data_IF_805288358492
#
_entry.id   IF_805288358492
#
_cell.length_a   1.000
_cell.length_b   1.000
_cell.length_c   1.000
_cell.angle_alpha   90.00
_cell.angle_beta   90.00
_cell.angle_gamma   90.00
#
_symmetry.space_group_name_H-M   'P 1'
#
loop_
_entity.id
_entity.type
_entity.pdbx_description
1 polymer ?
#
# COMPACT_ATOMS: atom_id res chain seq x y z
N UNK A 1 -28.08 -0.76 22.69
CA UNK A 1 -28.13 0.31 21.01
C UNK A 1 -25.99 0.03 20.97
N UNK A 2 -26.32 -1.40 19.95
CA UNK A 2 -24.90 -1.64 19.80
C UNK A 2 -24.17 -0.71 18.53
N UNK A 3 -23.28 -0.13 18.82
CA UNK A 3 -22.67 0.87 17.88
C UNK A 3 -21.60 -0.61 17.41
N UNK A 4 -22.07 0.19 15.91
CA UNK A 4 -21.32 -1.07 14.69
C UNK A 4 -20.25 -0.92 14.78
N UNK A 5 -18.76 -1.69 14.41
CA UNK A 5 -17.29 -1.22 14.40
C UNK A 5 -16.94 -1.76 13.38
N UNK A 6 -16.02 -1.41 13.07
CA UNK A 6 -14.69 -2.07 11.98
C UNK A 6 -13.82 -3.04 12.38
N UNK A 7 -13.95 -4.02 12.15
CA UNK A 7 -13.45 -5.56 12.81
C UNK A 7 -12.18 -5.88 11.71
N UNK A 8 -11.14 -6.06 12.32
CA UNK A 8 -9.57 -6.06 11.45
C UNK A 8 -8.86 -7.38 11.99
N UNK A 9 -8.72 -8.09 11.16
CA UNK A 9 -7.85 -9.38 10.97
C UNK A 9 -6.69 -9.34 10.65
N UNK A 10 -5.71 -9.92 10.94
CA UNK A 10 -4.51 -10.53 10.29
C UNK A 10 -4.56 -12.13 10.36
N UNK A 11 -4.34 -12.77 8.75
CA UNK A 11 -5.13 -14.59 8.64
C UNK A 11 -3.49 -14.73 7.48
N UNK A 12 -3.58 -16.32 7.67
CA UNK A 12 -2.65 -16.86 6.64
C UNK A 12 -3.06 -17.43 5.94
N UNK A 13 -2.48 -16.64 4.67
CA UNK A 13 -2.61 -16.97 3.23
C UNK A 13 -2.54 -18.22 3.02
N UNK A 14 -2.97 -19.14 2.70
CA UNK A 14 -3.12 -20.54 1.65
C UNK A 14 -2.98 -21.11 2.44
N UNK A 15 -3.25 -21.25 3.96
CA UNK A 15 -3.59 -21.99 5.37
C UNK A 15 -4.00 -23.46 4.98
N UNK A 16 -4.13 -24.14 3.91
CA UNK A 16 -4.82 -25.37 3.65
C UNK A 16 -3.97 -26.40 2.84
N UNK A 17 -2.74 -25.65 2.41
CA UNK A 17 -1.48 -25.98 1.32
C UNK A 17 -0.44 -25.96 2.66
N UNK A 18 -0.75 -25.67 3.78
CA UNK A 18 0.67 -25.94 4.82
C UNK A 18 0.42 -27.82 4.96
N UNK A 19 1.63 -28.13 5.33
CA UNK A 19 1.63 -29.38 6.16
C UNK A 19 0.82 -29.54 7.71
N UNK A 20 0.36 -30.99 7.82
CA UNK A 20 -0.82 -31.32 8.58
C UNK A 20 0.04 -31.01 10.07
N UNK A 21 -0.66 -30.55 11.04
CA UNK A 21 0.25 -29.87 12.57
C UNK A 21 1.33 -28.90 12.49
N UNK A 22 1.12 -27.96 11.34
CA UNK A 22 2.01 -26.62 11.06
C UNK A 22 1.55 -25.56 12.27
N UNK A 23 2.59 -25.07 13.00
CA UNK A 23 2.44 -23.74 13.87
C UNK A 23 3.34 -23.02 13.11
N UNK A 24 2.98 -21.49 13.90
CA UNK A 24 3.24 -20.46 13.17
C UNK A 24 3.85 -19.10 14.50
N UNK A 25 4.73 -18.34 14.56
CA UNK A 25 4.45 -17.60 16.01
C UNK A 25 4.58 -16.49 15.83
N UNK A 26 3.87 -15.82 15.56
CA UNK A 26 3.94 -13.99 15.31
C UNK A 26 3.37 -13.03 16.27
N UNK A 27 4.44 -12.14 16.34
CA UNK A 27 3.58 -10.69 17.26
C UNK A 27 3.80 -9.63 15.90
N UNK A 28 2.17 -8.71 15.78
CA UNK A 28 2.05 -7.95 15.22
C UNK A 28 1.36 -6.96 15.58
N UNK A 29 0.88 -5.94 15.15
CA UNK A 29 0.28 -4.69 15.39
C UNK A 29 -0.82 -4.10 13.93
N UNK A 30 -1.50 -4.10 14.18
CA UNK A 30 -2.14 -3.18 12.98
C UNK A 30 -2.84 -1.67 13.74
N UNK A 31 -2.22 -0.91 12.19
CA UNK A 31 -2.94 0.42 11.66
C UNK A 31 -3.76 0.75 11.51
N UNK A 32 -4.98 1.51 11.67
CA UNK A 32 -5.74 2.16 10.77
C UNK A 32 -4.89 3.79 10.57
N UNK A 33 -4.46 4.12 9.13
CA UNK A 33 -3.86 4.98 9.02
C UNK A 33 -4.65 6.36 9.10
N UNK A 34 -4.84 7.28 9.71
CA UNK A 34 -5.70 8.48 9.32
C UNK A 34 -5.07 9.30 8.05
N UNK A 35 -5.34 9.53 6.82
CA UNK A 35 -4.96 10.41 5.66
C UNK A 35 -4.87 11.60 5.80
N UNK A 36 -5.41 12.60 6.81
CA UNK A 36 -4.78 13.74 6.45
C UNK A 36 -3.92 14.03 8.04
N UNK A 37 -3.93 13.14 9.16
CA UNK A 37 -3.14 13.86 9.96
C UNK A 37 -2.69 11.84 10.47
N UNK A 38 -1.11 12.15 10.42
CA UNK A 38 -1.02 10.75 10.45
C UNK A 38 -0.72 10.35 12.32
N UNK A 39 -0.67 11.28 13.09
CA UNK A 39 -0.70 11.16 14.20
C UNK A 39 -1.60 10.88 14.81
N UNK A 40 -2.75 11.12 14.45
CA UNK A 40 -3.98 10.23 14.63
C UNK A 40 -4.54 9.34 14.31
N UNK A 41 -3.46 8.03 13.66
CA UNK A 41 -3.38 7.13 13.04
C UNK A 41 -3.50 6.05 14.53
N UNK A 42 -4.33 5.26 14.18
CA UNK A 42 -5.07 3.61 15.46
C UNK A 42 -4.08 3.13 15.32
N UNK A 43 -3.20 2.84 16.28
CA UNK A 43 -2.51 1.66 16.37
C UNK A 43 -2.73 0.46 17.34
N UNK A 44 -3.04 -1.03 17.11
CA UNK A 44 -3.34 -1.73 18.15
C UNK A 44 -2.34 -2.47 17.97
N UNK A 45 -1.56 -2.81 19.16
CA UNK A 45 -0.86 -4.14 18.65
C UNK A 45 -1.67 -4.93 19.46
N UNK A 46 -1.23 -6.23 18.88
CA UNK A 46 -1.57 -7.60 19.13
C UNK A 46 -1.10 -8.23 20.64
N UNK A 47 -2.01 -7.76 21.69
CA UNK A 47 -2.03 -7.91 23.17
C UNK A 47 -1.31 -8.60 23.79
N UNK A 48 -0.01 -8.61 24.54
CA UNK A 48 0.65 -9.18 25.82
C UNK A 48 1.64 -10.46 25.08
N UNK A 49 1.46 -11.08 23.87
CA UNK A 49 1.96 -12.15 23.71
C UNK A 49 2.12 -12.71 22.62
N UNK A 50 2.76 -13.31 21.75
CA UNK A 50 3.19 -13.83 20.22
C UNK A 50 2.08 -14.33 20.37
N UNK A 51 1.48 -14.41 18.96
CA UNK A 51 0.27 -15.51 18.48
C UNK A 51 0.23 -16.45 17.76
N UNK A 52 0.58 -17.56 18.13
CA UNK A 52 -0.34 -18.88 17.49
C UNK A 52 -0.93 -19.09 16.43
N UNK A 53 -0.60 -18.68 14.93
CA UNK A 53 -1.31 -19.52 14.19
C UNK A 53 -1.17 -21.00 13.62
N UNK A 54 -2.25 -21.54 13.61
CA UNK A 54 -2.48 -22.77 13.51
C UNK A 54 -3.85 -22.74 12.02
N UNK A 55 -3.50 -24.75 12.17
CA UNK A 55 -4.89 -25.09 11.44
C UNK A 55 -6.56 -24.86 12.00
N UNK A 56 -6.15 -24.89 13.44
CA UNK A 56 -7.44 -24.43 14.08
C UNK A 56 -8.10 -23.35 14.45
N UNK A 57 -6.47 -22.25 14.26
CA UNK A 57 -6.64 -20.29 14.70
C UNK A 57 -5.80 -20.06 13.55
N UNK A 58 -6.22 -20.08 12.20
CA UNK A 58 -6.05 -19.14 11.39
C UNK A 58 -5.45 -17.78 10.87
N UNK A 59 -6.38 -17.15 11.89
CA UNK A 59 -6.66 -15.61 11.99
C UNK A 59 -6.25 -14.89 13.38
N UNK A 60 -6.21 -14.08 14.01
CA UNK A 60 -6.20 -13.07 15.01
C UNK A 60 -6.69 -11.33 14.47
N UNK A 61 -7.35 -10.84 15.83
CA UNK A 61 -7.25 -9.32 15.33
C UNK A 61 -8.14 -9.03 16.55
N UNK A 62 -8.85 -7.78 15.75
CA UNK A 62 -9.70 -7.03 16.76
C UNK A 62 -11.11 -6.71 16.12
N UNK A 63 -11.93 -7.36 17.51
CA UNK A 63 -13.65 -6.93 16.90
C UNK A 63 -14.02 -6.19 16.97
N UNK A 64 -13.15 -5.01 18.01
CA UNK A 64 -13.25 -3.41 17.86
C UNK A 64 -12.18 -2.91 17.42
N UNK A 65 -12.01 -2.36 16.55
CA UNK A 65 -10.81 -1.63 16.12
C UNK A 65 -11.33 0.47 16.26
N UNK A 66 -12.49 0.63 15.68
CA UNK A 66 -12.83 1.95 15.55
C UNK A 66 -14.54 1.54 15.48
N UNK A 67 -15.18 2.58 16.28
CA UNK A 67 -16.98 2.85 15.58
C UNK A 67 -16.74 3.43 14.04
N UNK A 68 -18.12 2.70 13.63
CA UNK A 68 -17.83 2.89 11.85
C UNK A 68 -18.34 4.39 12.15
N UNK A 69 -19.04 5.10 12.94
CA UNK A 69 -19.75 6.33 12.70
C UNK A 69 -18.44 7.29 12.86
N UNK A 70 -17.13 6.77 13.29
CA UNK A 70 -16.06 7.73 13.33
C UNK A 70 -14.75 7.09 11.83
N UNK A 71 -15.46 6.21 11.35
CA UNK A 71 -14.70 5.75 10.49
C UNK A 71 -15.23 6.68 8.90
N UNK A 72 -16.52 7.05 9.02
CA UNK A 72 -17.25 7.40 8.12
C UNK A 72 -17.16 8.92 8.19
N UNK A 73 -16.79 9.41 9.27
CA UNK A 73 -16.34 11.13 9.77
C UNK A 73 -15.45 11.33 8.34
N UNK A 74 -15.99 12.72 7.69
CA UNK A 74 -15.23 12.78 6.49
C UNK A 74 -13.95 14.04 7.02
N UNK A 75 -14.76 14.25 8.21
CA UNK A 75 -13.37 15.48 9.25
C UNK A 75 -12.63 14.14 9.94
N UNK A 76 -12.76 13.00 10.38
CA UNK A 76 -12.27 12.23 10.91
C UNK A 76 -10.68 11.73 10.38
N UNK A 77 -11.39 11.73 8.80
CA UNK A 77 -9.75 11.78 7.72
C UNK A 77 -9.00 10.13 8.07
N UNK A 78 -10.24 9.29 8.78
CA UNK A 78 -9.77 7.15 8.29
C UNK A 78 -10.17 7.12 7.28
N UNK A 79 -10.94 7.42 6.12
CA UNK A 79 -11.72 7.23 5.34
C UNK A 79 -11.55 8.21 4.34
N UNK A 80 -11.08 8.71 3.20
CA UNK A 80 -10.71 9.14 2.16
C UNK A 80 -11.09 8.95 0.81
N UNK A 81 -11.95 9.37 -0.08
CA UNK A 81 -12.60 8.74 -1.57
C UNK A 81 -13.17 7.10 -1.29
N UNK A 82 -13.97 6.99 -0.33
CA UNK A 82 -13.89 5.49 -0.18
C UNK A 82 -13.24 4.44 0.35
N UNK A 83 -11.62 4.72 0.81
CA UNK A 83 -10.58 4.24 0.49
C UNK A 83 -10.12 4.27 2.39
N UNK A 84 -10.20 3.22 2.78
CA UNK A 84 -9.25 3.19 4.27
C UNK A 84 -7.86 2.41 4.07
N UNK A 85 -7.11 2.91 4.55
CA UNK A 85 -5.34 2.19 4.90
C UNK A 85 -5.42 1.76 6.34
N UNK A 86 -5.15 0.44 6.28
CA UNK A 86 -4.50 -0.58 7.33
C UNK A 86 -3.50 -0.92 7.01
N UNK A 87 -2.26 -0.37 7.65
CA UNK A 87 -1.58 -1.38 7.73
C UNK A 87 -0.95 -2.43 8.75
N UNK A 88 -0.41 -3.16 8.36
CA UNK A 88 -0.09 -4.19 9.13
C UNK A 88 1.66 -4.20 9.30
N UNK A 89 2.33 -4.36 10.99
CA UNK A 89 3.47 -4.40 10.99
C UNK A 89 3.59 -5.93 12.02
N UNK A 90 4.12 -6.61 11.07
CA UNK A 90 4.73 -8.32 11.83
C UNK A 90 5.62 -8.06 12.52
N UNK A 91 5.97 -9.24 13.56
CA UNK A 91 7.62 -9.60 13.73
C UNK A 91 7.50 -11.37 14.12
N UNK A 92 7.98 -11.93 12.82
CA UNK A 92 7.91 -13.27 12.92
C UNK A 92 8.90 -14.17 13.95
N UNK A 93 8.50 -14.83 14.64
CA UNK A 93 9.12 -15.67 15.77
C UNK A 93 9.81 -16.90 15.10
N UNK A 94 10.78 -17.36 14.44
CA UNK A 94 11.26 -18.31 13.96
C UNK A 94 11.60 -19.09 15.17
N UNK A 95 11.11 -19.89 15.40
CA UNK A 95 11.46 -21.34 16.81
C UNK A 95 12.52 -22.21 15.48
N UNK A 96 13.88 -21.90 15.76
CA UNK A 96 14.43 -23.10 15.57
C UNK A 96 14.57 -24.09 16.57
N UNK A 97 14.35 -24.80 15.91
CA UNK A 97 13.82 -26.11 16.80
C UNK A 97 13.59 -27.47 16.26
N UNK A 98 13.72 -27.34 14.90
CA UNK A 98 14.43 -28.63 14.96
C UNK A 98 15.45 -28.23 13.75
N UNK A 99 16.62 -29.61 13.65
CA UNK A 99 18.10 -29.04 12.75
C UNK A 99 18.66 -27.93 13.46
N UNK A 100 19.74 -29.04 13.35
CA UNK A 100 20.75 -28.22 14.18
C UNK A 100 22.04 -27.56 13.23
N UNK A 101 22.29 -26.15 12.91
CA UNK A 101 23.34 -25.49 12.46
C UNK A 101 23.59 -23.99 12.81
N UNK A 102 24.59 -23.59 12.98
CA UNK A 102 24.86 -22.07 13.72
C UNK A 102 24.84 -21.16 12.90
N UNK A 103 24.03 -20.46 12.28
CA UNK A 103 24.27 -18.94 12.26
C UNK A 103 24.05 -18.16 13.17
N UNK A 104 24.43 -17.66 13.53
CA UNK A 104 23.89 -16.19 14.26
C UNK A 104 23.87 -14.94 13.22
N UNK A 105 23.37 -13.85 12.83
CA UNK A 105 23.36 -12.86 12.01
C UNK A 105 22.61 -11.55 13.18
N UNK A 106 23.64 -11.26 14.16
CA UNK A 106 23.43 -10.19 14.95
C UNK A 106 23.96 -8.45 13.75
N UNK A 107 23.13 -7.52 13.13
CA UNK A 107 23.24 -6.59 12.57
C UNK A 107 23.33 -5.55 13.80
N UNK A 108 24.36 -5.38 14.50
CA UNK A 108 24.53 -3.77 14.46
C UNK A 108 24.89 -3.06 13.47
N UNK A 109 24.29 -1.80 13.40
CA UNK A 109 24.61 -0.58 12.96
C UNK A 109 24.91 0.48 13.79
N UNK A 110 26.34 0.83 14.38
CA UNK A 110 26.77 1.78 15.50
C UNK A 110 26.89 3.12 14.49
N UNK A 111 26.37 3.97 14.73
CA UNK A 111 27.12 5.36 14.99
C UNK A 111 27.23 5.47 16.22
N UNK A 112 28.77 6.06 16.50
CA UNK A 112 28.89 7.31 17.58
C UNK A 112 29.04 8.65 16.71
N UNK A 113 28.90 9.47 17.21
CA UNK A 113 29.40 10.66 18.10
C UNK A 113 28.58 11.81 18.27
N UNK A 114 28.33 12.76 19.55
CA UNK A 114 29.52 12.82 20.32
C UNK A 114 28.94 13.57 21.71
N UNK A 115 29.72 13.58 22.49
CA UNK A 115 29.46 13.61 24.10
C UNK A 115 29.24 15.02 24.69
N UNK A 116 28.25 15.67 25.80
CA UNK A 116 28.42 16.65 26.72
C UNK A 116 27.60 16.27 27.81
N UNK A 117 28.79 15.88 29.34
CA UNK A 117 28.30 15.92 30.41
C UNK A 117 27.91 17.18 30.91
N UNK A 118 27.75 17.97 32.07
CA UNK A 118 27.06 17.19 33.04
C UNK A 118 26.00 18.43 34.03
N UNK A 119 26.02 18.54 35.48
CA UNK A 119 25.33 17.18 35.99
C UNK A 119 23.88 17.45 36.87
N UNK A 120 23.41 16.67 37.50
CA UNK A 120 22.10 17.18 38.30
C UNK A 120 22.66 17.63 39.80
N UNK A 121 21.67 18.44 40.06
CA UNK A 121 21.69 19.47 41.63
C UNK A 121 20.02 19.33 42.04
N UNK A 122 19.75 18.42 42.86
CA UNK A 122 18.67 18.72 43.53
C UNK A 122 18.50 19.88 44.67
N UNK A 123 17.47 21.30 45.04
CA UNK A 123 17.16 21.82 46.04
C UNK A 123 15.49 21.64 45.77
N UNK A 124 15.39 21.41 47.25
CA UNK A 124 13.75 21.67 47.87
C UNK A 124 13.26 22.52 48.01
N UNK A 125 11.54 23.12 47.78
CA UNK A 125 11.47 23.23 49.04
C UNK A 125 9.41 23.34 48.77
N UNK A 126 8.72 22.60 50.04
CA UNK A 126 7.89 22.89 49.79
C UNK A 126 6.59 23.90 50.02
N UNK A 127 5.46 24.29 49.35
CA UNK A 127 3.82 23.73 50.50
C UNK A 127 2.81 24.33 49.11
N UNK A 128 2.02 24.32 49.40
CA UNK A 128 0.98 23.45 50.08
C UNK A 128 -0.49 23.09 49.32
N UNK A 129 -1.33 21.56 49.55
CA UNK A 129 -2.66 22.24 49.69
C UNK A 129 -3.57 21.87 48.37
N UNK A 130 -4.48 20.73 48.14
CA UNK A 130 -5.42 20.60 47.25
C UNK A 130 -6.66 21.03 48.79
N UNK A 131 -7.92 21.38 48.16
CA UNK A 131 -9.04 20.73 47.28
C UNK A 131 -9.83 21.50 46.51
N UNK A 132 -10.21 20.83 45.51
CA UNK A 132 -11.86 20.89 45.17
C UNK A 132 -12.70 20.85 45.95
N UNK A 133 -13.97 20.91 45.48
CA UNK A 133 -14.84 21.64 44.49
C UNK A 133 -16.14 22.39 44.66
N UNK A 134 -16.80 22.80 43.32
CA UNK A 134 -18.19 23.14 43.33
C UNK A 134 -18.35 23.88 42.07
N UNK A 135 -19.17 23.49 41.22
CA UNK A 135 -20.23 24.51 40.04
C UNK A 135 -20.69 25.28 41.13
N UNK A 136 -21.55 26.69 40.56
CA UNK A 136 -23.10 26.33 39.77
C UNK A 136 -23.23 26.81 38.22
N UNK A 137 -24.39 26.65 38.00
CA UNK A 137 -24.83 27.40 36.37
C UNK A 137 -25.79 28.45 36.70
N UNK A 138 -26.01 29.23 35.50
CA UNK A 138 -26.99 30.08 35.09
C UNK A 138 -27.09 30.88 34.11
N UNK A 139 -27.68 30.70 32.95
CA UNK A 139 -29.29 31.21 32.02
C UNK A 139 -29.22 32.33 33.08
N UNK A 140 -29.78 33.03 32.04
CA UNK A 140 -30.69 34.02 31.53
C UNK A 140 -31.02 34.08 30.44
N UNK A 141 -32.40 34.18 29.78
CA UNK A 141 -33.17 34.57 28.46
C UNK A 141 -33.61 35.76 27.93
N UNK A 142 -33.80 35.93 26.57
CA UNK A 142 -35.07 36.62 26.11
C UNK A 142 -35.15 38.51 26.27
N UNK A 143 -35.51 38.60 24.51
CA UNK A 143 -36.23 39.75 23.67
C UNK A 143 -36.96 40.38 24.31
N UNK A 144 -38.28 41.04 23.57
CA UNK A 144 -37.68 41.80 22.15
C UNK A 144 -38.18 42.88 22.13
N UNK A 145 -38.11 43.48 21.33
CA UNK A 145 -39.05 44.73 20.46
C UNK A 145 -38.54 46.29 20.58
N UNK A 146 -38.66 47.25 19.96
CA UNK A 146 -40.11 47.19 18.53
C UNK A 146 -39.92 48.66 17.93
N UNK A 147 -40.03 48.47 16.14
CA UNK A 147 -40.46 49.58 15.22
C UNK A 147 -39.32 50.97 14.89
N UNK A 148 -39.04 51.44 14.52
CA UNK A 148 -40.55 52.01 12.88
C UNK A 148 -39.07 52.44 11.91
N UNK A 149 -39.89 52.59 10.89
CA UNK A 149 -40.37 53.35 9.70
C UNK A 149 -39.40 54.54 9.34
N UNK A 150 -39.42 54.65 7.83
CA UNK A 150 -40.02 53.91 6.21
C UNK A 150 -38.61 54.95 5.31
N UNK A 151 -38.90 54.33 4.07
CA UNK A 151 -39.13 54.49 3.08
C UNK A 151 -38.45 53.97 1.85
N UNK A 152 -39.18 53.71 0.77
CA UNK A 152 -39.08 53.07 -0.57
C UNK A 152 -39.11 53.95 -2.06
N UNK A 153 -39.04 54.06 -2.96
CA UNK A 153 -38.54 52.48 -3.45
C UNK A 153 -37.12 52.80 -4.52
N UNK A 154 -36.45 52.17 -5.23
CA UNK A 154 -37.20 51.19 -6.31
C UNK A 154 -35.81 50.14 -7.14
N UNK A 155 -36.52 49.32 -8.15
CA UNK A 155 -35.81 48.53 -8.93
C UNK A 155 -35.01 47.57 -9.19
N UNK A 156 -34.48 46.53 -9.83
CA UNK A 156 -33.96 44.99 -10.40
C UNK A 156 -34.38 43.85 -9.67
N UNK A 157 -34.76 43.13 -10.21
CA UNK A 157 -35.52 41.75 -9.62
C UNK A 157 -34.10 40.51 -8.97
N UNK A 158 -34.89 39.71 -8.84
CA UNK A 158 -33.86 38.73 -7.82
C UNK A 158 -33.10 37.63 -9.00
N UNK A 159 -31.53 37.88 -8.99
CA UNK A 159 -30.64 36.97 -9.47
C UNK A 159 -30.50 35.78 -8.95
N UNK A 160 -30.72 34.45 -9.94
CA UNK A 160 -30.70 33.12 -9.50
C UNK A 160 -29.57 32.67 -9.83
N UNK A 161 -29.11 31.74 -8.13
CA UNK A 161 -27.52 31.62 -8.74
C UNK A 161 -27.69 30.40 -9.83
N UNK A 162 -26.60 30.87 -10.57
CA UNK A 162 -26.19 30.48 -12.03
C UNK A 162 -26.08 28.76 -11.83
N UNK A 163 -26.11 27.81 -12.29
CA UNK A 163 -25.94 26.37 -11.53
C UNK A 163 -25.21 25.65 -13.11
N UNK A 164 -24.02 26.38 -13.44
CA UNK A 164 -22.97 26.26 -14.07
C UNK A 164 -21.57 26.40 -13.24
N UNK A 165 -21.00 25.40 -12.78
CA UNK A 165 -20.09 24.72 -11.96
C UNK A 165 -19.79 23.34 -11.45
N UNK A 166 -19.93 22.46 -12.27
CA UNK A 166 -19.14 21.41 -12.00
C UNK A 166 -19.16 20.35 -13.26
N UNK A 167 -18.63 21.04 -13.85
CA UNK A 167 -17.99 20.11 -15.51
C UNK A 167 -16.71 20.14 -14.99
N UNK A 168 -16.00 18.78 -14.64
CA UNK A 168 -14.94 18.64 -14.24
C UNK A 168 -13.76 18.56 -15.04
N UNK A 169 -12.59 19.02 -14.80
CA UNK A 169 -11.07 19.44 -15.87
C UNK A 169 -10.96 18.34 -16.70
N UNK A 170 -10.71 18.21 -17.51
CA UNK A 170 -10.12 17.27 -18.40
C UNK A 170 -8.66 18.13 -18.92
N UNK A 171 -7.56 17.60 -19.62
CA UNK A 171 -6.51 18.09 -19.27
C UNK A 171 -5.96 18.84 -20.27
N UNK A 172 -4.74 19.48 -19.92
CA UNK A 172 -3.81 20.55 -19.91
C UNK A 172 -3.10 20.28 -21.54
N UNK A 173 -3.70 19.34 -22.66
CA UNK A 173 -3.08 19.44 -23.81
C UNK A 173 -3.97 19.19 -24.83
N UNK A 174 -5.36 20.08 -24.70
CA UNK A 174 -6.23 19.93 -25.71
C UNK A 174 -6.05 21.59 -26.29
N UNK A 175 -6.14 21.65 -27.66
CA UNK A 175 -5.69 23.13 -28.38
C UNK A 175 -6.84 24.15 -28.22
N UNK A 176 -8.11 23.33 -27.49
CA UNK A 176 -8.98 24.88 -27.36
C UNK A 176 -10.25 24.57 -28.60
N UNK A 177 -9.44 24.21 -29.55
CA UNK A 177 -10.20 24.27 -31.03
C UNK A 177 -11.31 22.94 -31.19
N UNK A 178 -12.72 23.58 -30.96
CA UNK A 178 -13.83 22.60 -31.28
C UNK A 178 -13.58 22.96 -32.93
N UNK A 179 -14.20 21.64 -33.52
CA UNK A 179 -14.81 21.92 -34.77
C UNK A 179 -16.12 21.18 -35.14
N UNK A 180 -16.92 21.05 -36.15
CA UNK A 180 -18.03 20.64 -36.24
C UNK A 180 -17.82 19.25 -36.78
N UNK A 181 -18.35 17.68 -35.76
CA UNK A 181 -18.56 16.39 -36.14
C UNK A 181 -19.97 15.95 -36.82
N UNK A 182 -19.99 15.93 -38.36
CA UNK A 182 -20.43 15.64 -38.94
C UNK A 182 -22.14 15.99 -38.44
N UNK A 183 -22.23 17.38 -38.29
CA UNK A 183 -23.59 17.94 -37.65
C UNK A 183 -23.93 17.28 -36.05
N UNK A 184 -23.48 16.76 -35.74
CA UNK A 184 -23.67 15.77 -34.73
C UNK A 184 -23.36 16.77 -32.98
N UNK A 185 -22.38 17.86 -33.05
CA UNK A 185 -21.89 18.44 -32.17
C UNK A 185 -20.62 18.85 -32.62
N UNK A 186 -20.08 20.41 -31.80
CA UNK A 186 -18.88 21.07 -31.53
C UNK A 186 -18.17 19.89 -30.68
N UNK A 187 -17.17 19.66 -31.52
CA UNK A 187 -15.98 18.20 -30.55
C UNK A 187 -14.48 18.83 -31.26
N UNK A 188 -13.57 18.67 -29.66
CA UNK A 188 -11.84 18.91 -29.74
C UNK A 188 -11.94 18.60 -30.77
N UNK A 189 -11.07 19.23 -31.76
CA UNK A 189 -10.67 18.83 -33.17
C UNK A 189 -9.30 17.47 -32.50
N UNK A 190 -8.70 17.64 -32.22
CA UNK A 190 -8.11 16.48 -31.35
C UNK A 190 -8.90 15.07 -31.58
N UNK A 191 -10.07 14.69 -31.35
CA UNK A 191 -11.13 13.63 -31.66
C UNK A 191 -11.24 13.16 -32.24
N UNK A 192 -11.46 14.48 -33.53
CA UNK A 192 -12.12 14.10 -34.85
C UNK A 192 -11.71 13.20 -35.43
N UNK A 193 -10.02 12.90 -36.06
CA UNK A 193 -10.24 11.92 -36.52
C UNK A 193 -10.03 10.52 -36.03
N UNK A 194 -10.05 10.42 -34.63
CA UNK A 194 -10.01 9.01 -34.14
C UNK A 194 -12.05 8.71 -33.90
N UNK A 195 -12.40 9.66 -34.06
CA UNK A 195 -14.20 9.08 -34.35
C UNK A 195 -14.82 8.95 -35.52
N UNK A 196 -13.58 10.16 -36.78
CA UNK A 196 -14.11 9.52 -37.67
C UNK A 196 -13.89 8.06 -38.19
N UNK A 197 -12.36 7.38 -37.79
CA UNK A 197 -11.96 5.90 -38.00
C UNK A 197 -13.13 5.27 -37.47
N UNK A 198 -13.56 5.51 -35.90
CA UNK A 198 -14.35 4.48 -35.13
C UNK A 198 -15.51 4.70 -35.66
N UNK A 199 -15.86 5.78 -36.10
CA UNK A 199 -17.57 5.65 -36.58
C UNK A 199 -17.79 5.10 -38.01
N UNK A 200 -16.68 5.14 -38.52
CA UNK A 200 -16.66 4.51 -39.98
C UNK A 200 -16.78 2.48 -40.08
N UNK A 201 -16.06 2.70 -38.65
CA UNK A 201 -15.85 0.98 -38.72
C UNK A 201 -16.84 0.24 -37.72
N UNK A 202 -17.98 1.77 -36.99
CA UNK A 202 -19.44 0.72 -36.19
C UNK A 202 -20.07 2.24 -36.71
N UNK A 203 -20.96 1.79 -37.67
CA UNK A 203 -21.82 2.51 -37.82
C UNK A 203 -22.77 3.30 -36.73
N UNK A 204 -23.72 1.77 -36.10
CA UNK A 204 -23.99 1.89 -34.80
C UNK A 204 -24.25 3.33 -34.02
N UNK A 205 -22.81 3.01 -33.34
CA UNK A 205 -22.38 4.52 -32.76
C UNK A 205 -23.17 6.00 -33.23
N UNK A 206 -23.11 6.59 -34.57
CA UNK A 206 -23.96 7.08 -35.14
C UNK A 206 -25.45 7.09 -34.91
N UNK A 207 -26.31 6.04 -35.45
CA UNK A 207 -27.49 5.73 -35.13
C UNK A 207 -27.90 5.45 -33.88
N UNK A 208 -27.38 5.13 -32.99
CA UNK A 208 -27.67 5.41 -32.22
C UNK A 208 -27.70 6.43 -30.91
N UNK A 209 -27.42 7.48 -31.64
CA UNK A 209 -27.96 8.79 -31.78
C UNK A 209 -28.43 9.84 -32.13
N UNK A 210 -28.73 9.17 -33.29
CA UNK A 210 -29.55 10.56 -34.14
C UNK A 210 -30.63 10.99 -33.62
N UNK A 211 -31.24 10.19 -33.27
CA UNK A 211 -32.64 10.50 -32.45
C UNK A 211 -32.75 11.35 -31.01
N UNK A 212 -31.87 11.44 -30.42
CA UNK A 212 -31.36 12.75 -29.07
C UNK A 212 -31.38 14.33 -29.07
N UNK A 213 -31.21 14.54 -28.13
CA UNK A 213 -30.86 15.66 -27.81
C UNK A 213 -29.81 16.47 -28.08
N UNK A 214 -29.27 17.12 -29.50
CA UNK A 214 -27.74 17.88 -29.95
C UNK A 214 -26.84 17.53 -28.64
N UNK A 215 -27.12 18.35 -27.64
CA UNK A 215 -26.26 18.68 -26.54
C UNK A 215 -25.91 17.03 -25.82
N UNK A 216 -26.67 16.05 -25.76
CA UNK A 216 -26.61 15.04 -25.35
C UNK A 216 -25.64 14.16 -26.23
N UNK A 217 -25.85 14.13 -27.86
CA UNK A 217 -24.80 13.73 -29.14
C UNK A 217 -23.34 14.95 -28.38
N UNK A 218 -23.24 15.78 -28.26
CA UNK A 218 -22.07 16.15 -28.35
C UNK A 218 -21.16 15.65 -27.81
N UNK A 219 -22.19 15.56 -26.06
CA UNK A 219 -21.50 15.30 -24.79
C UNK A 219 -21.09 13.48 -24.77
N UNK A 220 -21.91 12.54 -25.72
CA UNK A 220 -21.54 11.18 -25.87
C UNK A 220 -20.58 11.04 -26.77
N UNK A 221 -19.88 11.66 -27.44
CA UNK A 221 -19.01 12.01 -28.96
C UNK A 221 -17.45 12.73 -28.30
N UNK A 222 -17.84 13.33 -26.99
CA UNK A 222 -16.45 13.82 -26.95
C UNK A 222 -16.31 13.37 -25.32
N UNK A 223 -17.14 12.95 -24.73
CA UNK A 223 -16.98 11.57 -23.97
C UNK A 223 -15.40 10.50 -24.44
N UNK A 224 -16.80 9.73 -25.70
CA UNK A 224 -15.85 8.90 -26.53
C UNK A 224 -14.37 9.07 -27.35
N UNK A 225 -14.55 10.23 -27.56
CA UNK A 225 -13.09 11.34 -28.12
C UNK A 225 -12.39 10.98 -27.14
N UNK A 226 -12.56 11.87 -26.02
CA UNK A 226 -11.41 11.58 -24.62
C UNK A 226 -11.06 10.36 -23.93
N UNK A 227 -11.94 9.21 -24.45
CA UNK A 227 -11.29 8.01 -23.96
C UNK A 227 -10.57 7.53 -25.09
N UNK A 228 -11.02 7.54 -26.29
CA UNK A 228 -10.19 7.28 -27.48
C UNK A 228 -8.75 7.68 -27.87
N UNK A 229 -8.98 9.13 -27.85
CA UNK A 229 -7.79 9.98 -27.29
C UNK A 229 -7.02 9.54 -26.45
N UNK A 230 -7.39 9.39 -24.99
CA UNK A 230 -6.23 8.79 -24.18
C UNK A 230 -5.69 7.53 -24.05
N UNK A 231 -6.67 6.86 -25.13
CA UNK A 231 -5.84 4.54 -24.60
C UNK A 231 -4.93 5.21 -26.07
N UNK A 232 -5.42 6.12 -27.11
CA UNK A 232 -3.93 5.93 -28.47
C UNK A 232 -2.98 6.88 -27.97
N UNK A 233 -3.03 8.03 -26.67
CA UNK A 233 -1.61 8.95 -26.62
C UNK A 233 -0.89 8.47 -24.91
N UNK A 234 -1.80 7.50 -24.33
CA UNK A 234 -1.30 7.56 -23.14
C UNK A 234 -0.33 6.08 -23.15
N UNK A 235 1.05 6.16 -23.12
CA UNK A 235 2.12 5.00 -23.05
C UNK A 235 2.06 4.47 -21.82
N UNK A 236 2.47 2.82 -22.14
CA UNK A 236 2.40 1.89 -20.97
C UNK A 236 3.46 2.74 -19.66
N UNK A 237 4.40 3.52 -19.66
CA UNK A 237 5.14 3.90 -18.81
C UNK A 237 4.20 4.75 -18.33
N UNK A 238 3.45 5.11 -18.60
CA UNK A 238 2.79 6.46 -17.65
C UNK A 238 1.33 6.30 -17.50
N UNK A 239 0.82 4.98 -17.36
CA UNK A 239 0.24 4.43 -16.55
C UNK A 239 0.02 4.46 -15.42
N UNK A 240 0.06 5.76 -14.63
CA UNK A 240 0.24 5.87 -12.93
C UNK A 240 -1.24 5.33 -12.35
N UNK A 241 -1.56 5.21 -11.28
CA UNK A 241 -2.87 5.36 -10.45
C UNK A 241 -3.42 6.39 -10.86
N UNK A 242 -3.51 7.77 -10.77
CA UNK A 242 -4.22 8.73 -11.45
C UNK A 242 -4.50 8.52 -12.64
N UNK A 243 -3.77 7.94 -13.59
CA UNK A 243 -4.49 7.84 -15.20
C UNK A 243 -5.21 6.65 -15.14
N UNK A 244 -4.84 5.10 -14.30
CA UNK A 244 -5.76 4.23 -14.31
C UNK A 244 -7.22 4.81 -14.02
N UNK A 245 -6.97 5.75 -13.14
CA UNK A 245 -8.32 6.40 -12.42
C UNK A 245 -9.34 7.14 -12.98
N UNK A 246 -8.73 7.77 -14.42
CA UNK A 246 -9.16 8.61 -15.35
C UNK A 246 -9.88 7.84 -16.26
N UNK A 247 -8.68 6.76 -16.80
CA UNK A 247 -9.11 5.58 -17.90
C UNK A 247 -10.65 4.97 -17.26
N UNK A 248 -10.38 4.74 -16.18
CA UNK A 248 -11.71 4.22 -15.56
C UNK A 248 -13.10 5.46 -15.59
N UNK A 249 -13.16 6.40 -14.99
CA UNK A 249 -13.75 7.73 -14.79
C UNK A 249 -14.16 7.68 -16.74
N UNK A 250 -13.55 7.95 -17.01
CA UNK A 250 -14.48 7.95 -18.54
C UNK A 250 -14.55 6.67 -19.55
N UNK A 251 -14.47 5.72 -19.44
CA UNK A 251 -14.98 4.68 -19.94
C UNK A 251 -16.51 4.30 -18.90
N UNK A 252 -16.63 4.79 -17.88
CA UNK A 252 -17.96 4.89 -17.11
C UNK A 252 -18.87 5.53 -17.61
N UNK A 253 -17.94 7.28 -17.82
CA UNK A 253 -19.31 8.48 -18.38
C UNK A 253 -19.41 7.37 -19.61
N UNK A 254 -18.44 7.14 -20.87
CA UNK A 254 -18.98 6.90 -22.10
C UNK A 254 -20.24 6.00 -22.25
N UNK A 255 -19.97 5.10 -21.12
CA UNK A 255 -21.12 3.54 -20.83
C UNK A 255 -22.76 4.41 -20.49
N UNK A 256 -22.41 5.34 -19.93
CA UNK A 256 -23.64 5.96 -20.10
C UNK A 256 -24.63 6.55 -20.65
N UNK A 257 -24.22 6.71 -22.27
CA UNK A 257 -24.35 6.86 -23.48
C UNK A 257 -24.86 5.38 -23.80
N UNK A 258 -24.45 4.60 -23.79
CA UNK A 258 -25.37 3.06 -23.91
C UNK A 258 -25.33 2.96 -25.83
N UNK A 259 -23.58 3.29 -25.90
CA UNK A 259 -22.61 2.73 -26.99
C UNK A 259 -22.89 1.39 -26.92
N UNK A 260 -22.80 0.57 -28.45
CA UNK A 260 -21.99 -0.64 -28.14
C UNK A 260 -20.92 -0.83 -28.49
N UNK A 261 -20.26 -1.21 -27.09
CA UNK A 261 -18.71 -1.00 -26.98
C UNK A 261 -17.85 -2.13 -26.29
N UNK A 262 -18.47 -3.31 -27.10
CA UNK A 262 -17.60 -4.84 -26.69
C UNK A 262 -16.51 -4.74 -27.12
N UNK A 263 -15.77 -3.94 -28.48
CA UNK A 263 -14.97 -3.88 -29.33
C UNK A 263 -13.50 -2.74 -28.33
N UNK A 264 -14.33 -2.07 -27.63
CA UNK A 264 -13.03 -1.14 -27.13
C UNK A 264 -13.27 -1.50 -25.30
N UNK A 265 -13.93 -2.23 -24.76
CA UNK A 265 -14.05 -2.84 -23.69
C UNK A 265 -12.71 -3.81 -23.31
N UNK A 266 -12.04 -4.43 -24.32
CA UNK A 266 -10.80 -5.81 -24.02
C UNK A 266 -9.94 -4.47 -23.73
N UNK A 267 -10.08 -3.46 -24.79
CA UNK A 267 -8.84 -2.81 -24.92
C UNK A 267 -8.48 -1.63 -23.40
N UNK A 268 -9.70 -1.06 -23.39
CA UNK A 268 -9.71 -0.77 -21.74
C UNK A 268 -9.10 -1.42 -20.90
N UNK A 269 -9.59 -2.42 -20.55
CA UNK A 269 -9.58 -3.77 -19.74
C UNK A 269 -8.06 -3.99 -19.46
N UNK A 270 -7.23 -3.99 -20.42
CA UNK A 270 -5.71 -4.59 -21.35
C UNK A 270 -5.14 -3.15 -20.77
N UNK A 271 -5.45 -2.22 -20.69
CA UNK A 271 -4.73 -0.59 -20.76
C UNK A 271 -4.84 -0.25 -18.67
N UNK A 272 -6.06 -0.90 -18.27
CA UNK A 272 -5.99 -1.05 -16.83
C UNK A 272 -4.76 -2.24 -16.11
N UNK A 273 -5.09 -3.24 -16.97
CA UNK A 273 -4.15 -4.02 -16.10
C UNK A 273 -2.70 -3.83 -16.39
N UNK A 274 -1.90 -3.13 -17.27
CA UNK A 274 -0.65 -2.76 -17.42
C UNK A 274 -0.49 -2.15 -16.07
N UNK A 275 -1.20 -1.52 -15.29
CA UNK A 275 -0.36 -1.19 -14.01
C UNK A 275 0.25 -2.10 -12.83
N UNK A 276 -0.46 -3.51 -13.46
CA UNK A 276 0.12 -4.73 -12.42
C UNK A 276 0.87 -5.39 -13.46
N UNK A 277 1.19 -5.32 -14.55
CA UNK A 277 2.05 -5.71 -15.46
C UNK A 277 3.63 -5.33 -15.14
N UNK A 278 3.65 -3.89 -15.07
CA UNK A 278 4.52 -2.89 -15.11
C UNK A 278 5.21 -3.03 -13.37
N UNK A 279 4.25 -3.28 -12.53
CA UNK A 279 4.39 -3.78 -10.75
C UNK A 279 5.24 -5.27 -10.83
N UNK A 280 5.08 -5.77 -11.65
CA UNK A 280 5.47 -7.63 -11.87
C UNK A 280 6.76 -7.15 -12.46
N UNK A 281 6.58 -6.64 -13.63
CA UNK A 281 8.18 -5.96 -14.25
C UNK A 281 9.07 -5.64 -13.52
N UNK A 282 8.79 -4.70 -12.11
CA UNK A 282 9.64 -4.05 -11.76
C UNK A 282 10.25 -4.61 -10.41
N UNK A 283 9.54 -5.63 -10.06
CA UNK A 283 9.80 -6.64 -9.58
C UNK A 283 10.77 -8.03 -9.88
N UNK A 284 10.47 -8.12 -10.90
CA UNK A 284 11.44 -9.33 -11.49
C UNK A 284 12.82 -8.45 -11.88
N UNK A 285 12.98 -7.91 -12.12
CA UNK A 285 14.13 -6.96 -12.04
C UNK A 285 14.81 -6.90 -10.66
N UNK A 286 13.84 -6.52 -9.61
CA UNK A 286 14.79 -6.43 -8.15
C UNK A 286 15.07 -8.39 -8.03
N UNK A 287 13.74 -9.12 -8.26
CA UNK A 287 14.57 -10.44 -7.98
C UNK A 287 15.84 -10.85 -8.79
N UNK A 288 16.26 -10.74 -10.17
CA UNK A 288 16.84 -11.05 -10.66
C UNK A 288 17.95 -10.60 -10.11
N UNK A 289 18.27 -8.97 -9.87
CA UNK A 289 19.02 -8.61 -9.23
C UNK A 289 19.74 -9.24 -8.13
N UNK A 290 18.45 -9.72 -7.34
CA UNK A 290 18.98 -10.24 -5.81
C UNK A 290 19.21 -12.03 -5.97
N UNK A 291 19.34 -12.35 -7.23
CA UNK A 291 19.64 -14.24 -7.95
C UNK A 291 20.66 -13.71 -8.08
N UNK A 292 21.33 -12.87 -9.02
CA UNK A 292 22.87 -12.72 -9.64
C UNK A 292 23.43 -12.24 -8.05
N UNK A 293 23.53 -11.88 -6.98
CA UNK A 293 23.47 -11.29 -5.50
C UNK A 293 24.34 -12.93 -5.19
N UNK A 294 23.05 -13.59 -4.95
CA UNK A 294 22.92 -14.93 -4.35
C UNK A 294 23.99 -15.84 -4.93
N UNK A 295 23.35 -16.05 -6.19
CA UNK A 295 24.62 -16.89 -6.76
C UNK A 295 26.08 -16.58 -6.97
N UNK A 296 26.51 -15.35 -7.04
CA UNK A 296 27.92 -14.61 -6.29
C UNK A 296 28.11 -15.34 -5.27
N UNK A 297 27.30 -15.35 -4.21
CA UNK A 297 27.24 -16.08 -2.87
C UNK A 297 27.97 -17.32 -2.53
N UNK A 298 27.12 -17.85 -3.19
CA UNK A 298 27.21 -19.19 -3.74
C UNK A 298 28.57 -19.73 -3.81
N UNK A 299 28.94 -19.11 -4.60
CA UNK A 299 30.49 -19.07 -5.57
C UNK A 299 31.18 -19.01 -4.63
N UNK A 300 31.33 -18.02 -3.95
CA UNK A 300 32.86 -17.59 -2.89
C UNK A 300 32.75 -18.89 -1.79
N UNK A 301 30.97 -19.22 -1.40
CA UNK A 301 30.93 -20.18 -0.08
C UNK A 301 31.69 -21.54 -0.75
N UNK A 302 30.92 -22.29 -1.64
CA UNK A 302 31.67 -23.41 -2.54
C UNK A 302 33.28 -23.24 -3.07
N UNK A 303 33.69 -22.10 -2.68
CA UNK A 303 35.46 -21.77 -2.94
C UNK A 303 36.25 -22.12 -1.87
N UNK A 304 35.09 -21.24 -0.66
CA UNK A 304 35.75 -21.60 0.43
C UNK A 304 35.44 -23.16 0.99
N UNK A 305 34.67 -23.83 0.83
CA UNK A 305 34.28 -25.08 1.08
C UNK A 305 35.46 -26.02 0.93
N UNK A 306 35.99 -25.93 -0.56
CA UNK A 306 37.25 -26.63 -1.16
C UNK A 306 38.13 -26.43 -0.69
N UNK A 307 38.42 -25.26 -0.23
CA UNK A 307 39.86 -25.06 0.73
C UNK A 307 40.05 -25.79 1.88
N UNK A 308 38.43 -25.69 2.90
CA UNK A 308 38.14 -26.28 4.00
C UNK A 308 38.69 -27.84 4.00
N UNK A 309 37.66 -28.27 3.15
CA UNK A 309 38.17 -29.98 2.73
C UNK A 309 39.86 -30.26 2.64
N UNK A 310 40.79 -29.16 1.62
CA UNK A 310 41.67 -29.69 1.16
C UNK A 310 42.15 -29.76 2.53
N UNK A 311 42.30 -28.86 3.60
CA UNK A 311 42.22 -28.44 4.89
C UNK A 311 42.61 -29.84 5.83
N UNK A 312 41.64 -29.90 5.84
CA UNK A 312 41.31 -31.36 6.29
C UNK A 312 41.66 -32.75 6.61
N UNK A 313 41.74 -32.63 4.95
CA UNK A 313 41.96 -33.99 4.29
C UNK A 313 43.84 -34.05 4.53
N UNK A 314 44.36 -32.97 4.99
CA UNK A 314 46.05 -33.10 5.50
C UNK A 314 45.61 -33.29 7.08
N UNK A 315 45.33 -32.63 7.43
CA UNK A 315 44.94 -32.53 9.35
C UNK A 315 44.70 -34.24 9.44
N UNK A 316 43.90 -34.76 8.68
CA UNK A 316 43.67 -35.94 8.65
C UNK A 316 44.91 -37.45 8.76
N UNK A 317 45.59 -36.82 7.35
CA UNK A 317 47.43 -37.79 7.28
C UNK A 317 48.34 -37.41 8.46
N UNK A 318 47.83 -36.00 8.82
CA UNK A 318 49.03 -36.27 10.08
C UNK A 318 48.37 -36.56 11.00
N UNK A 319 47.59 -36.46 11.41
CA UNK A 319 46.98 -37.34 12.98
C UNK A 319 47.26 -38.58 12.66
N UNK A 320 47.08 -39.44 11.28
CA UNK A 320 47.57 -40.67 11.21
C UNK A 320 48.93 -40.93 11.35
N UNK A 321 49.90 -39.95 11.19
CA UNK A 321 51.07 -40.42 11.15
C UNK A 321 51.64 -40.45 12.97
N UNK A 322 50.71 -39.15 14.00
CA UNK A 322 51.62 -39.42 14.52
C UNK A 322 50.65 -40.71 15.70
N UNK A 323 49.44 -40.85 15.37
CA UNK A 323 49.25 -42.44 15.66
C UNK A 323 49.84 -43.62 15.88
N UNK A 324 50.22 -43.65 14.35
CA UNK A 324 51.13 -44.54 14.08
C UNK A 324 52.99 -44.67 14.77
N UNK A 325 53.32 -42.99 14.79
CA UNK A 325 54.50 -42.94 15.81
C UNK A 325 54.40 -43.49 17.13
N UNK A 326 53.42 -43.01 18.08
CA UNK A 326 52.94 -43.66 19.55
C UNK A 326 52.85 -45.35 19.03
N UNK A 327 52.27 -46.00 18.73
CA UNK A 327 51.82 -47.27 17.97
C UNK A 327 53.57 -47.95 17.73
N UNK A 328 54.74 -46.91 17.43
CA UNK A 328 55.97 -47.75 17.01
C UNK A 328 56.70 -47.58 18.70
N UNK A 329 56.48 -47.34 19.41
CA UNK A 329 56.79 -47.28 20.46
C UNK A 329 57.22 -48.41 21.69
N UNK A 330 57.67 -49.81 21.39
CA UNK A 330 57.61 -51.06 21.70
C UNK A 330 58.55 -50.77 23.30
N UNK A 331 58.33 -50.27 24.32
CA UNK A 331 58.32 -50.33 25.82
C UNK A 331 58.85 -51.58 26.40
N UNK A 332 58.25 -52.79 25.96
CA UNK A 332 58.73 -54.23 26.18
C UNK A 332 60.43 -54.70 25.49
N UNK A 333 60.75 -54.22 24.28
CA UNK A 333 62.09 -54.43 24.02
C UNK A 333 63.09 -54.52 25.35
N UNK A 334 63.66 -55.84 25.43
CA UNK A 334 64.28 -56.28 26.07
C UNK A 334 65.67 -55.54 26.12
N UNK A 335 65.75 -54.70 27.74
CA UNK A 335 67.09 -53.84 27.66
C UNK A 335 68.48 -54.81 27.93
N UNK A 336 68.99 -54.92 26.78
CA UNK A 336 69.70 -55.89 26.43
C UNK A 336 71.38 -55.34 27.25
N UNK A 337 71.46 -55.59 29.05
CA UNK A 337 72.24 -55.53 29.89
C UNK A 337 73.23 -56.17 29.50
N UNK A 338 74.32 -55.98 28.72
CA UNK A 338 75.49 -56.91 27.82
C UNK A 338 75.99 -57.05 29.35
N UNK A 339 76.57 -58.87 29.23
CA UNK A 339 77.21 -59.31 30.61
C UNK A 339 78.74 -59.32 29.88
N UNK A 340 79.14 -58.21 30.04
CA UNK A 340 80.69 -58.39 30.76
C UNK A 340 81.84 -56.72 30.30
#
# INVERSE_FOLDING_TARGET
NGLVQLAIYLGIADASSLAPGWSRYSSFSLTLVNRLDTNKSITKPATGSVKEFTENHKEWGFKSFIPLIKLYDSAAGYLVNDTCIVEARLNVSIRIGDQGSNVSASTEHSEKEHKAQEPLVLNSKAENSSPAPKTPCSEFQHTPGSEKVCTEPADGGPTEPSLVKELRELPTNLTGELMEFRGLGQIEKAFIPLLEEVCSLHPSLIESMQKRNRMVVECAFTTLGGLLHFLKTTKVKDMTEDACSRLQSLWEDVRMFKFNLAWLETHVQSALDMKKLLERSRRVKRLREDVDILDNEMKRRSAALAVTEVDLEIAKRDLEKEEKGIAAIDMDSELGYGMR
#
